data_IF_070730608338
#
_entry.id   IF_070730608338
#
_cell.length_a   1.000
_cell.length_b   1.000
_cell.length_c   1.000
_cell.angle_alpha   90.00
_cell.angle_beta   90.00
_cell.angle_gamma   90.00
#
_symmetry.space_group_name_H-M   'P 1'
#
loop_
_entity.id
_entity.type
_entity.pdbx_description
1 polymer ?
#
# COMPACT_ATOMS: atom_id res chain seq x y z
N UNK A 1 7.74 -10.77 36.93
CA UNK A 1 8.24 -11.11 36.30
C UNK A 1 6.99 -12.52 36.26
N UNK A 2 6.30 -12.18 34.58
CA UNK A 2 4.88 -12.59 34.17
C UNK A 2 3.50 -12.39 35.03
N UNK A 3 2.89 -11.32 34.21
CA UNK A 3 1.63 -11.80 34.03
C UNK A 3 1.02 -10.25 33.38
N UNK A 4 1.13 -10.55 32.01
CA UNK A 4 0.35 -9.22 30.33
C UNK A 4 0.25 -10.42 29.58
N UNK A 5 -0.77 -11.46 30.12
CA UNK A 5 -1.10 -12.71 29.01
C UNK A 5 -2.61 -11.49 29.24
N UNK A 6 -3.32 -11.34 28.15
CA UNK A 6 -4.71 -11.05 28.11
C UNK A 6 -4.98 -9.30 27.68
N UNK A 7 -4.51 -9.26 25.96
CA UNK A 7 -5.37 -8.21 25.49
C UNK A 7 -5.37 -8.15 24.32
N UNK A 8 -5.11 -9.22 23.63
CA UNK A 8 -5.55 -9.52 21.96
C UNK A 8 -6.50 -10.44 21.43
N UNK A 9 -7.10 -11.38 21.84
CA UNK A 9 -7.72 -12.14 21.60
C UNK A 9 -9.31 -12.03 21.61
N UNK A 10 -9.43 -10.62 21.69
CA UNK A 10 -11.27 -10.46 21.79
C UNK A 10 -11.51 -9.13 20.95
N UNK A 11 -10.95 -9.33 19.50
CA UNK A 11 -11.21 -8.78 18.21
C UNK A 11 -11.92 -9.66 18.05
N UNK A 12 -13.32 -9.68 18.26
CA UNK A 12 -14.23 -10.17 17.08
C UNK A 12 -14.43 -9.48 15.81
N UNK A 13 -13.45 -9.66 14.82
CA UNK A 13 -13.57 -10.03 13.39
C UNK A 13 -14.50 -10.71 12.74
N UNK A 14 -15.83 -10.32 13.24
CA UNK A 14 -17.19 -10.68 12.66
C UNK A 14 -17.53 -9.06 11.79
N UNK A 15 -16.70 -9.08 10.98
CA UNK A 15 -17.37 -8.24 9.64
C UNK A 15 -17.46 -8.94 8.17
N UNK A 16 -19.11 -9.27 8.42
CA UNK A 16 -20.26 -9.48 7.26
C UNK A 16 -19.73 -10.63 6.41
N UNK A 17 -19.97 -11.95 7.31
CA UNK A 17 -20.87 -12.87 6.42
C UNK A 17 -22.16 -12.54 5.67
N UNK A 18 -22.52 -13.16 4.46
CA UNK A 18 -23.23 -12.15 3.62
C UNK A 18 -23.42 -10.84 3.46
N UNK A 19 -22.26 -10.45 2.51
CA UNK A 19 -23.08 -9.68 0.99
C UNK A 19 -22.80 -10.67 -0.60
N UNK A 20 -22.92 -11.61 -0.94
CA UNK A 20 -22.78 -12.08 -2.06
C UNK A 20 -23.09 -10.70 -3.38
N UNK A 21 -21.45 -10.56 -3.71
CA UNK A 21 -21.60 -9.97 -4.99
C UNK A 21 -20.90 -11.17 -5.80
N UNK A 22 -21.67 -12.07 -6.48
CA UNK A 22 -21.24 -12.24 -7.01
C UNK A 22 -20.43 -11.32 -8.75
N UNK A 23 -19.21 -11.19 -8.90
CA UNK A 23 -18.32 -10.81 -9.92
C UNK A 23 -18.85 -11.38 -11.25
N UNK A 24 -20.08 -11.74 -11.96
CA UNK A 24 -20.02 -12.23 -12.76
C UNK A 24 -21.59 -11.39 -13.43
N UNK A 25 -21.53 -11.15 -14.81
CA UNK A 25 -22.78 -10.17 -15.42
C UNK A 25 -22.60 -8.71 -15.02
N UNK A 26 -21.81 -7.74 -15.07
CA UNK A 26 -22.48 -6.39 -15.94
C UNK A 26 -21.66 -6.18 -17.18
N UNK A 27 -22.31 -6.74 -18.33
CA UNK A 27 -22.70 -6.41 -20.19
C UNK A 27 -24.19 -6.10 -20.30
N UNK A 28 -24.42 -4.95 -20.72
CA UNK A 28 -26.08 -4.61 -20.98
C UNK A 28 -26.70 -4.42 -20.48
N UNK A 29 -27.15 -3.36 -20.13
CA UNK A 29 -28.23 -2.28 -20.97
C UNK A 29 -28.73 -0.91 -20.01
N UNK A 30 -28.44 -0.10 -21.36
CA UNK A 30 -28.72 1.45 -21.25
C UNK A 30 -30.83 1.38 -21.04
N UNK A 31 -30.99 2.59 -20.21
CA UNK A 31 -32.15 3.42 -20.67
C UNK A 31 -32.65 4.21 -19.41
N UNK A 32 -32.19 5.60 -19.71
CA UNK A 32 -33.62 6.61 -19.24
C UNK A 32 -33.65 6.67 -17.76
N UNK A 33 -33.10 7.43 -17.25
CA UNK A 33 -34.17 8.41 -16.61
C UNK A 33 -33.60 10.16 -16.79
N UNK A 34 -34.36 10.85 -17.44
CA UNK A 34 -33.59 12.15 -17.76
C UNK A 34 -34.25 13.48 -16.70
N UNK A 35 -33.23 14.01 -16.47
CA UNK A 35 -33.60 15.12 -15.59
C UNK A 35 -32.71 16.40 -15.57
N UNK A 36 -32.77 17.13 -16.32
CA UNK A 36 -31.73 18.40 -16.46
C UNK A 36 -31.07 18.75 -14.58
N UNK A 37 -29.36 18.68 -14.48
CA UNK A 37 -29.49 19.22 -13.84
C UNK A 37 -27.68 20.05 -14.54
N UNK A 38 -27.71 21.07 -14.81
CA UNK A 38 -26.72 21.77 -15.45
C UNK A 38 -25.52 21.66 -14.19
N UNK A 39 -24.75 20.79 -13.95
CA UNK A 39 -23.20 20.36 -13.19
C UNK A 39 -22.44 21.00 -14.61
N UNK A 40 -21.68 22.41 -14.07
CA UNK A 40 -20.39 22.79 -14.76
C UNK A 40 -19.53 21.96 -14.85
N UNK A 41 -18.25 21.80 -16.03
CA UNK A 41 -17.52 20.75 -15.77
C UNK A 41 -16.17 21.64 -15.30
N UNK A 42 -16.37 21.30 -13.68
CA UNK A 42 -15.42 21.48 -12.80
C UNK A 42 -14.50 20.51 -12.81
N UNK A 43 -13.53 20.39 -14.17
CA UNK A 43 -12.56 19.28 -14.07
C UNK A 43 -11.68 20.07 -13.08
N UNK A 44 -11.97 19.70 -11.75
CA UNK A 44 -11.07 19.96 -10.32
C UNK A 44 -10.10 18.68 -10.72
N UNK A 45 -9.26 19.93 -11.71
CA UNK A 45 -7.66 19.54 -10.93
C UNK A 45 -7.37 18.82 -9.91
N UNK A 46 -7.51 17.59 -9.63
CA UNK A 46 -6.65 17.50 -7.85
C UNK A 46 -5.62 17.88 -7.86
N UNK A 47 -5.60 19.16 -7.28
CA UNK A 47 -4.59 19.42 -6.52
C UNK A 47 -3.81 18.63 -5.59
N UNK A 48 -2.51 17.87 -6.46
CA UNK A 48 -1.94 17.29 -5.78
C UNK A 48 -0.83 17.67 -4.68
N UNK A 49 -2.06 18.52 -3.48
CA UNK A 49 -1.53 19.33 -2.26
C UNK A 49 -0.47 18.52 -1.67
N UNK A 50 0.58 17.76 -2.17
CA UNK A 50 1.67 17.48 -1.16
C UNK A 50 1.99 16.79 -0.13
N UNK A 51 0.94 16.42 0.34
CA UNK A 51 1.94 15.29 1.60
C UNK A 51 0.10 14.64 2.13
N UNK A 52 -0.56 13.83 1.19
CA UNK A 52 -1.78 12.88 1.26
C UNK A 52 -1.81 11.36 0.59
N UNK A 53 -2.30 10.36 1.43
CA UNK A 53 -2.34 9.19 0.98
C UNK A 53 -3.64 9.09 0.17
N UNK A 54 -4.21 8.29 -0.49
CA UNK A 54 -5.78 8.42 -1.26
C UNK A 54 -5.72 6.73 -0.55
N UNK A 55 -6.71 6.21 -0.43
CA UNK A 55 -7.45 4.99 0.04
C UNK A 55 -8.45 4.47 -0.73
N UNK A 56 -8.56 3.36 -0.74
CA UNK A 56 -10.27 2.38 -1.86
C UNK A 56 -10.86 2.74 -0.22
N UNK A 57 -12.43 3.32 -0.75
CA UNK A 57 -13.04 3.39 -0.10
C UNK A 57 -13.59 1.52 0.42
N UNK A 58 -13.09 0.52 -0.25
CA UNK A 58 -13.24 -0.83 0.04
C UNK A 58 -12.18 -1.10 0.87
N UNK A 59 -11.36 -0.82 1.84
CA UNK A 59 -10.61 -0.48 2.74
C UNK A 59 -11.17 0.34 3.99
N UNK A 60 -12.29 0.40 4.41
CA UNK A 60 -12.70 0.89 5.14
C UNK A 60 -13.32 0.38 6.58
N UNK A 61 -12.71 0.48 7.46
CA UNK A 61 -12.39 -0.13 8.91
C UNK A 61 -11.76 -1.02 9.17
N UNK A 62 -10.38 -0.70 7.73
CA UNK A 62 -8.99 -1.45 8.29
C UNK A 62 -8.28 -1.05 9.35
N UNK A 63 -7.61 -1.58 10.51
CA UNK A 63 -7.30 -1.17 11.16
C UNK A 63 -5.78 -0.54 11.01
N UNK A 64 -5.39 -0.76 10.29
CA UNK A 64 -4.43 -0.19 9.62
C UNK A 64 -4.24 1.58 9.14
N UNK A 65 -5.75 1.84 8.95
CA UNK A 65 -5.97 3.28 8.78
C UNK A 65 -5.75 4.16 10.25
N UNK A 66 -6.23 3.71 11.51
CA UNK A 66 -5.98 3.83 12.85
C UNK A 66 -4.57 4.33 13.44
N UNK A 67 -3.36 3.59 12.80
CA UNK A 67 -2.03 3.50 13.00
C UNK A 67 -1.19 4.66 11.69
N UNK A 68 -1.84 5.01 11.31
CA UNK A 68 -1.15 6.25 10.51
C UNK A 68 -1.47 7.60 10.95
N UNK A 69 -0.61 7.89 11.66
CA UNK A 69 -0.57 9.22 12.31
C UNK A 69 -0.03 10.38 11.76
N UNK A 70 1.51 10.11 10.99
CA UNK A 70 1.98 10.83 10.30
C UNK A 70 1.73 11.31 8.93
N UNK A 71 0.72 10.83 8.59
CA UNK A 71 0.19 11.40 7.00
C UNK A 71 -1.02 11.53 7.05
N UNK A 72 -1.81 12.80 6.60
CA UNK A 72 -3.07 12.64 6.03
C UNK A 72 -3.55 11.92 4.99
N UNK A 73 -4.48 11.02 4.85
CA UNK A 73 -5.25 10.10 4.17
C UNK A 73 -6.88 10.30 3.61
N UNK A 74 -6.86 10.33 2.46
CA UNK A 74 -8.36 10.95 2.07
C UNK A 74 -8.95 9.76 1.23
N UNK A 75 -10.37 9.33 1.48
CA UNK A 75 -10.97 8.33 0.53
C UNK A 75 -10.92 8.78 -1.09
N UNK A 76 -10.39 7.95 -2.23
CA UNK A 76 -10.85 8.14 -3.25
C UNK A 76 -10.91 6.70 -4.23
N UNK A 77 -11.68 6.92 -5.31
CA UNK A 77 -12.22 6.10 -6.23
C UNK A 77 -10.81 5.59 -7.01
N UNK A 78 -10.28 4.44 -6.28
CA UNK A 78 -8.86 3.91 -6.83
C UNK A 78 -8.62 2.24 -7.38
N UNK A 79 -7.92 2.16 -8.10
CA UNK A 79 -7.79 0.49 -8.43
C UNK A 79 -6.81 -0.11 -6.92
N UNK A 80 -5.85 0.31 -6.79
CA UNK A 80 -5.04 0.28 -5.26
C UNK A 80 -5.66 0.08 -4.23
N UNK A 81 -5.06 -0.16 -3.42
CA UNK A 81 -5.86 -0.34 -1.86
C UNK A 81 -5.07 1.48 -1.73
N UNK A 82 -4.13 1.49 -1.70
CA UNK A 82 -3.44 2.73 -1.05
C UNK A 82 -2.32 3.12 -1.74
N UNK A 83 -3.02 3.95 -2.30
CA UNK A 83 -2.49 5.59 -3.55
C UNK A 83 -1.72 6.20 -2.68
N UNK A 84 0.08 6.05 -2.41
CA UNK A 84 0.97 6.93 -1.99
C UNK A 84 1.17 7.87 -3.00
N UNK A 85 1.73 8.28 -3.98
CA UNK A 85 1.72 9.23 -5.18
C UNK A 85 1.07 8.89 -6.41
N UNK A 86 1.45 9.73 -7.41
CA UNK A 86 1.24 9.98 -8.42
C UNK A 86 1.85 8.55 -9.00
N UNK A 87 3.02 8.04 -8.89
CA UNK A 87 3.44 6.79 -9.82
C UNK A 87 3.56 5.58 -8.60
N UNK A 88 3.29 5.75 -7.24
CA UNK A 88 4.00 4.72 -6.74
C UNK A 88 2.09 4.27 -5.80
N UNK A 89 2.00 2.92 -6.04
CA UNK A 89 0.81 2.26 -5.21
C UNK A 89 1.34 1.17 -4.20
N UNK A 90 0.72 1.17 -3.28
CA UNK A 90 0.66 -0.40 -2.60
C UNK A 90 -0.84 -1.08 -2.59
N UNK A 91 -0.92 -2.47 -2.75
CA UNK A 91 -1.67 -3.53 -1.95
C UNK A 91 -1.93 -3.69 -1.03
N UNK A 92 -2.90 -4.15 -0.41
CA UNK A 92 -2.98 -4.62 0.94
C UNK A 92 -3.27 -5.95 0.55
N UNK A 93 -3.08 -7.12 1.43
CA UNK A 93 -3.36 -8.25 1.56
C UNK A 93 -2.79 -9.37 3.14
N UNK A 94 -4.08 -9.55 3.86
CA UNK A 94 -3.88 -10.09 5.26
C UNK A 94 -3.81 -11.78 4.34
N UNK A 95 -2.98 -12.82 5.11
CA UNK A 95 -2.12 -13.86 4.76
C UNK A 95 -3.98 -14.69 5.30
N UNK A 96 -4.95 -14.12 6.28
CA UNK A 96 -5.88 -15.36 6.44
C UNK A 96 -6.87 -14.93 5.22
N UNK A 97 -6.57 -14.04 4.93
CA UNK A 97 -7.51 -13.58 3.34
C UNK A 97 -7.30 -14.16 2.39
N UNK A 98 -5.79 -14.20 2.43
CA UNK A 98 -5.21 -15.01 0.95
C UNK A 98 -6.20 -16.66 1.34
N UNK A 99 -5.96 -17.61 2.20
CA UNK A 99 -5.95 -18.66 2.67
C UNK A 99 -7.72 -18.93 2.00
N UNK A 100 -8.46 -17.82 1.97
CA UNK A 100 -9.79 -17.65 2.06
C UNK A 100 -10.14 -18.03 0.56
N UNK A 101 -9.68 -16.46 -0.48
CA UNK A 101 -9.59 -16.20 -1.57
C UNK A 101 -8.59 -15.88 -2.29
N UNK A 102 -7.34 -17.32 -2.63
CA UNK A 102 -6.42 -16.44 -3.61
C UNK A 102 -6.85 -15.66 -4.75
N UNK A 103 -7.71 -16.65 -5.68
CA UNK A 103 -8.09 -15.37 -6.87
C UNK A 103 -8.14 -13.90 -6.68
N UNK A 104 -8.28 -13.24 -5.35
CA UNK A 104 -8.53 -12.15 -5.29
C UNK A 104 -7.11 -11.29 -5.53
N UNK A 105 -5.86 -11.87 -5.43
CA UNK A 105 -4.68 -10.73 -5.63
C UNK A 105 -4.56 -11.07 -7.24
N UNK A 106 -4.65 -12.03 -7.88
CA UNK A 106 -4.32 -12.29 -9.34
C UNK A 106 -5.28 -11.20 -10.07
N UNK A 107 -6.76 -11.12 -9.56
CA UNK A 107 -7.49 -10.15 -10.00
C UNK A 107 -6.91 -8.22 -9.91
N UNK A 108 -6.69 -8.71 -8.40
CA UNK A 108 -5.94 -6.99 -8.53
C UNK A 108 -4.83 -6.58 -8.88
N UNK A 109 -3.77 -7.41 -9.38
CA UNK A 109 -2.66 -7.35 -10.31
C UNK A 109 -2.86 -7.18 -11.69
N UNK A 110 -4.04 -7.97 -12.25
CA UNK A 110 -4.77 -8.12 -13.51
C UNK A 110 -4.97 -6.13 -13.64
N UNK A 111 -5.81 -5.93 -12.81
CA UNK A 111 -6.49 -4.15 -12.97
C UNK A 111 -5.87 -3.24 -12.73
N UNK A 112 -4.96 -3.96 -11.63
CA UNK A 112 -3.72 -2.34 -11.58
C UNK A 112 -2.22 -2.69 -12.99
N UNK A 113 -2.13 -3.10 -13.58
CA UNK A 113 -1.46 -3.88 -14.67
C UNK A 113 -0.42 -3.08 -14.60
N UNK A 114 0.41 -1.99 -15.48
CA UNK A 114 1.45 -1.69 -15.54
C UNK A 114 1.47 0.26 -15.36
N UNK A 115 0.23 0.29 -14.75
CA UNK A 115 -0.06 1.72 -14.72
C UNK A 115 0.93 2.80 -13.35
N UNK A 116 1.40 2.17 -12.35
CA UNK A 116 2.32 2.66 -11.78
C UNK A 116 4.02 2.01 -11.68
N UNK A 117 4.64 2.74 -11.57
CA UNK A 117 6.19 2.59 -11.37
C UNK A 117 7.02 1.69 -10.54
N UNK A 118 6.27 2.16 -9.01
CA UNK A 118 6.43 1.99 -7.89
C UNK A 118 5.29 0.64 -7.73
N UNK A 119 5.31 -0.25 -7.69
CA UNK A 119 4.11 -1.01 -7.35
C UNK A 119 4.59 -1.89 -6.02
N UNK A 120 4.14 -1.99 -4.88
CA UNK A 120 4.28 -2.32 -3.35
C UNK A 120 3.24 -3.65 -3.24
N UNK A 121 3.71 -4.51 -2.48
CA UNK A 121 2.74 -5.84 -1.99
C UNK A 121 3.09 -5.92 -1.04
N UNK A 122 2.19 -5.27 0.18
CA UNK A 122 2.02 -5.18 1.59
C UNK A 122 1.47 -6.55 2.16
N UNK A 123 1.88 -7.76 2.70
CA UNK A 123 1.65 -8.81 3.54
C UNK A 123 1.62 -8.13 4.83
N UNK A 124 0.23 -8.74 5.18
CA UNK A 124 -0.21 -8.66 6.67
C UNK A 124 0.16 -10.45 7.00
N UNK A 125 0.90 -10.42 8.28
CA UNK A 125 1.33 -11.95 8.49
C UNK A 125 0.69 -12.56 9.70
N UNK A 126 -0.69 -12.81 9.58
CA UNK A 126 -1.63 -13.04 10.66
C UNK A 126 -1.46 -14.49 11.33
N UNK A 127 -0.79 -15.53 10.22
CA UNK A 127 -0.91 -17.04 10.43
C UNK A 127 0.59 -17.67 10.63
N UNK A 128 0.70 -18.19 11.37
CA UNK A 128 1.45 -19.67 11.83
C UNK A 128 1.90 -20.03 10.26
N UNK A 129 1.30 -20.56 9.25
CA UNK A 129 1.73 -21.51 8.53
C UNK A 129 1.74 -20.17 7.05
N UNK A 130 2.74 -19.47 7.19
CA UNK A 130 2.46 -18.61 6.59
C UNK A 130 3.73 -18.59 5.17
N UNK A 131 4.38 -19.65 5.25
CA UNK A 131 6.24 -20.21 4.33
C UNK A 131 5.41 -20.49 2.85
N UNK A 132 4.28 -21.06 2.73
CA UNK A 132 3.48 -21.98 1.59
C UNK A 132 2.95 -20.34 1.11
N UNK A 133 2.09 -19.48 1.42
CA UNK A 133 1.61 -18.34 0.96
C UNK A 133 2.99 -17.76 0.39
N UNK A 134 3.46 -17.12 1.23
CA UNK A 134 4.77 -16.19 0.90
C UNK A 134 5.52 -16.96 -0.23
N UNK A 135 5.85 -18.08 -0.66
CA UNK A 135 6.84 -18.33 -1.99
C UNK A 135 5.39 -17.83 -2.94
N UNK A 136 4.65 -18.75 -2.70
CA UNK A 136 3.38 -18.26 -3.95
C UNK A 136 3.22 -16.78 -4.33
N UNK A 137 3.15 -16.03 -3.27
CA UNK A 137 3.04 -14.81 -3.49
C UNK A 137 4.33 -14.24 -4.34
N UNK A 138 5.63 -14.40 -3.96
CA UNK A 138 6.94 -14.03 -4.06
C UNK A 138 7.07 -14.40 -5.64
N UNK A 139 6.75 -15.37 -6.20
CA UNK A 139 7.05 -16.19 -7.58
C UNK A 139 6.25 -15.67 -7.99
N UNK A 140 4.37 -14.80 -7.95
CA UNK A 140 3.71 -14.07 -8.24
C UNK A 140 4.27 -12.47 -8.76
N UNK A 141 4.80 -12.06 -7.92
CA UNK A 141 5.13 -11.11 -7.61
C UNK A 141 6.29 -10.87 -8.67
N UNK A 142 6.76 -11.63 -8.61
CA UNK A 142 8.04 -11.82 -9.57
C UNK A 142 7.63 -12.11 -11.03
N UNK A 143 6.89 -12.42 -11.56
CA UNK A 143 6.37 -12.53 -12.94
C UNK A 143 5.71 -10.91 -13.06
N UNK A 144 5.55 -10.41 -12.28
CA UNK A 144 4.77 -9.12 -12.31
C UNK A 144 5.71 -7.97 -12.01
N UNK A 145 6.93 -7.86 -11.45
CA UNK A 145 7.63 -6.82 -11.05
C UNK A 145 6.99 -6.06 -10.03
N UNK A 146 6.41 -6.53 -9.06
CA UNK A 146 6.07 -6.46 -7.46
C UNK A 146 7.06 -6.34 -6.02
N UNK A 147 7.46 -5.58 -5.92
CA UNK A 147 8.19 -5.94 -4.47
C UNK A 147 7.35 -6.33 -3.28
N UNK A 148 7.59 -7.43 -2.57
CA UNK A 148 6.92 -7.53 -1.57
C UNK A 148 7.25 -6.90 -0.32
N UNK A 149 6.47 -6.23 0.90
CA UNK A 149 6.84 -6.02 1.88
C UNK A 149 5.79 -6.79 2.86
N UNK A 150 6.92 -7.93 4.10
CA UNK A 150 5.72 -8.39 4.81
C UNK A 150 6.02 -7.35 6.18
N UNK A 151 4.63 -7.51 6.61
CA UNK A 151 4.41 -6.54 8.34
C UNK A 151 3.92 -8.04 9.15
N UNK A 152 4.43 -8.23 10.21
CA UNK A 152 3.73 -8.98 11.16
C UNK A 152 2.93 -8.32 12.76
N UNK A 153 2.90 -6.73 12.42
CA UNK A 153 1.86 -5.88 13.16
C UNK A 153 1.07 -4.74 12.18
N UNK A 154 0.08 -4.54 12.73
CA UNK A 154 -0.91 -3.38 11.81
C UNK A 154 -0.09 -2.04 12.23
N UNK A 155 0.48 -1.99 13.24
CA UNK A 155 1.55 -0.40 13.17
C UNK A 155 2.57 -0.55 12.13
N UNK A 156 3.05 -1.57 12.14
CA UNK A 156 4.39 -1.48 11.24
C UNK A 156 4.06 -1.63 9.92
N UNK A 157 2.74 -2.27 9.17
CA UNK A 157 1.83 -1.75 8.29
C UNK A 157 1.47 -0.45 7.90
N UNK A 158 1.46 0.04 8.68
CA UNK A 158 0.95 1.61 8.57
C UNK A 158 2.59 2.58 8.72
N UNK A 159 2.89 2.40 9.37
CA UNK A 159 5.04 2.69 9.41
C UNK A 159 5.31 2.48 7.94
N UNK A 160 5.56 1.45 7.39
CA UNK A 160 5.76 1.66 5.92
C UNK A 160 5.10 2.28 5.15
N UNK A 161 3.40 2.38 4.97
CA UNK A 161 3.03 3.21 3.84
C UNK A 161 3.66 4.73 3.95
N UNK A 162 3.73 5.10 5.72
CA UNK A 162 3.86 6.22 6.10
C UNK A 162 5.78 6.66 5.53
N UNK A 163 6.31 5.53 5.30
CA UNK A 163 7.95 5.75 5.23
C UNK A 163 8.04 5.96 3.35
N UNK A 164 7.17 4.94 2.94
CA UNK A 164 6.59 5.36 1.13
C UNK A 164 6.59 6.44 1.17
N UNK A 165 5.55 6.99 1.24
CA UNK A 165 5.05 8.29 1.24
C UNK A 165 6.21 9.74 1.65
N UNK A 166 6.63 9.43 2.80
CA UNK A 166 7.93 10.11 3.21
C UNK A 166 9.12 10.14 2.13
N UNK A 167 9.53 8.73 1.43
CA UNK A 167 10.57 8.68 -0.21
C UNK A 167 9.99 9.43 -1.00
N UNK A 168 9.15 9.40 -1.26
CA UNK A 168 8.45 10.58 -2.82
C UNK A 168 8.83 11.72 -2.73
N UNK A 169 9.62 12.17 -1.64
CA UNK A 169 9.91 13.53 -1.61
C UNK A 169 11.39 13.94 -1.32
N UNK A 170 12.05 12.15 -1.39
CA UNK A 170 13.85 12.50 -0.99
C UNK A 170 14.22 12.34 -2.44
N UNK A 171 14.96 13.28 -3.12
CA UNK A 171 15.53 13.11 -4.31
C UNK A 171 16.67 12.33 -3.87
N UNK A 172 17.24 11.53 -4.79
CA UNK A 172 17.92 10.12 -4.61
C UNK A 172 19.81 10.88 -4.25
N UNK A 173 19.72 12.26 -3.54
CA UNK A 173 21.00 13.15 -3.04
C UNK A 173 21.16 12.15 -1.86
N UNK A 174 20.53 11.56 -1.41
CA UNK A 174 21.07 10.81 0.15
C UNK A 174 21.80 9.60 -0.31
N UNK A 175 21.76 8.71 -1.32
CA UNK A 175 22.73 7.75 -1.98
C UNK A 175 23.91 8.58 -2.50
N UNK A 176 24.55 9.58 -2.28
CA UNK A 176 25.67 9.75 -2.85
C UNK A 176 25.95 9.98 -1.87
N UNK A 177 27.44 9.87 -1.46
CA UNK A 177 28.49 9.97 -0.66
C UNK A 177 28.86 11.61 0.09
N UNK A 178 28.08 11.52 0.93
CA UNK A 178 28.00 13.36 1.62
C UNK A 178 29.99 13.38 1.47
N UNK A 179 30.33 14.07 0.80
CA UNK A 179 31.62 14.24 0.68
C UNK A 179 31.35 15.69 1.33
N UNK A 180 31.56 15.66 2.73
CA UNK A 180 32.12 16.85 3.84
C UNK A 180 33.16 17.23 2.83
N UNK A 181 32.19 18.71 2.51
CA UNK A 181 33.90 19.31 1.95
C UNK A 181 34.72 19.95 2.77
N UNK A 182 34.99 19.11 3.85
CA UNK A 182 35.78 19.57 5.41
C UNK A 182 37.51 19.38 4.99
N UNK A 183 38.15 20.52 4.65
CA UNK A 183 39.56 20.33 4.45
C UNK A 183 40.32 18.86 4.93
N UNK A 184 39.98 18.55 6.19
CA UNK A 184 40.07 17.52 7.14
C UNK A 184 40.08 15.88 6.34
N UNK A 185 38.76 15.94 5.86
CA UNK A 185 38.01 14.78 5.25
C UNK A 185 38.95 14.83 3.76
N UNK A 186 38.81 15.13 3.58
CA UNK A 186 39.64 15.87 1.99
C UNK A 186 41.35 15.17 2.49
N UNK A 187 41.83 15.47 3.07
CA UNK A 187 43.33 14.60 3.38
C UNK A 187 43.54 13.39 3.93
N UNK A 188 42.32 13.13 4.81
CA UNK A 188 42.19 11.84 5.32
C UNK A 188 42.02 10.97 3.70
N UNK A 189 41.36 11.22 3.12
CA UNK A 189 41.16 10.32 2.22
C UNK A 189 41.95 10.45 1.06
N UNK A 190 43.08 11.22 0.85
CA UNK A 190 44.22 11.14 0.33
C UNK A 190 45.47 9.99 0.81
N UNK A 191 45.43 10.08 1.82
CA UNK A 191 46.11 9.44 2.57
C UNK A 191 45.81 7.96 2.61
N UNK A 192 44.19 8.40 2.72
CA UNK A 192 43.96 6.23 2.67
C UNK A 192 43.71 6.04 0.74
N UNK A 193 44.41 6.51 -0.28
CA UNK A 193 44.43 6.18 -1.16
C UNK A 193 45.57 6.12 -1.85
N UNK A 194 46.58 6.56 -0.69
CA UNK A 194 48.13 6.55 -1.03
C UNK A 194 49.31 4.95 -0.49
N UNK A 195 48.06 4.12 -0.05
CA UNK A 195 48.41 2.87 0.37
C UNK A 195 47.46 1.54 -0.15
#
# INVERSE_FOLDING_TARGET
>A
MSDSEYLFEDIDFEFLGDNKRPYSQISESNEKFNSKVNFIPIQKKINYGTNRVLVNPCQKGNPVLLNIRNIAWEYSDIIPDFQVGETSCILYLSLKYHRLHPEYIFRRIEQLGNRYLLRVLLIFVDVTDNQTFIRELTKLTMDNNITIIISWSVEESGRYIETFKSYENKPPDLIKEKIDNDYYSKLNQLIKQMF
#
